data_IF_363819057543
#
_entry.id   IF_363819057543
#
_cell.length_a   1.000
_cell.length_b   1.000
_cell.length_c   1.000
_cell.angle_alpha   90.00
_cell.angle_beta   90.00
_cell.angle_gamma   90.00
#
_symmetry.space_group_name_H-M   'P 1'
#
loop_
_entity.id
_entity.type
_entity.pdbx_description
1 polymer ?
#
# COMPACT_ATOMS: atom_id res chain seq x y z
N UNK A 1 6.54 27.78 -10.90
CA UNK A 1 7.24 26.62 -10.20
C UNK A 1 6.28 25.64 -10.19
N UNK A 2 6.58 24.31 -10.36
CA UNK A 2 5.72 23.01 -10.17
C UNK A 2 5.76 22.97 -8.72
N UNK A 3 4.88 22.81 -8.10
CA UNK A 3 4.57 22.50 -6.82
C UNK A 3 5.11 20.80 -6.14
N UNK A 4 5.64 21.08 -4.38
CA UNK A 4 5.79 19.48 -4.41
C UNK A 4 4.63 18.57 -4.14
N UNK A 5 4.42 18.07 -4.29
CA UNK A 5 3.63 16.44 -4.09
C UNK A 5 4.52 15.50 -2.98
N UNK A 6 3.82 14.83 -2.20
CA UNK A 6 3.64 13.88 -1.57
C UNK A 6 2.56 12.71 -1.67
N UNK A 7 3.01 12.12 -2.68
CA UNK A 7 2.57 10.53 -3.30
C UNK A 7 2.39 10.00 -1.98
N UNK A 8 1.70 9.20 -1.46
CA UNK A 8 1.42 8.04 -0.59
C UNK A 8 0.72 6.65 -1.44
N UNK A 9 1.40 5.73 -1.48
CA UNK A 9 0.33 4.66 -1.48
C UNK A 9 -1.00 4.04 -0.23
N UNK A 10 -1.59 3.75 -0.31
CA UNK A 10 -2.72 3.49 0.22
C UNK A 10 -3.10 2.40 1.76
N UNK A 11 -2.51 1.44 0.77
CA UNK A 11 -2.59 0.18 1.66
C UNK A 11 -0.75 -0.36 2.50
N UNK A 12 -1.37 -0.31 3.60
CA UNK A 12 0.13 0.02 4.82
C UNK A 12 0.82 1.23 5.38
N UNK A 13 0.86 2.12 4.27
CA UNK A 13 1.18 3.69 4.43
C UNK A 13 0.00 4.39 4.97
N UNK A 14 -1.02 4.34 4.92
CA UNK A 14 -2.08 4.98 4.75
C UNK A 14 -2.97 3.99 6.16
N UNK A 15 -3.29 2.74 5.49
CA UNK A 15 -4.12 1.65 5.92
C UNK A 15 -3.92 0.70 6.69
N UNK A 16 -4.04 0.49 8.02
CA UNK A 16 -4.04 -1.00 8.54
C UNK A 16 -4.75 -1.98 7.51
N UNK A 17 -4.10 -2.66 6.81
CA UNK A 17 -4.84 -3.64 6.29
C UNK A 17 -5.06 -5.48 6.36
N UNK A 18 -4.31 -5.63 7.55
CA UNK A 18 -4.04 -6.59 8.27
C UNK A 18 -4.94 -7.30 8.37
N UNK A 19 -5.92 -6.59 9.16
CA UNK A 19 -7.10 -7.67 9.12
C UNK A 19 -8.20 -8.21 7.91
N UNK A 20 -8.50 -7.14 6.98
CA UNK A 20 -8.82 -7.59 5.75
C UNK A 20 -8.23 -8.97 4.89
N UNK A 21 -7.16 -8.66 5.16
CA UNK A 21 -5.93 -9.65 4.34
C UNK A 21 -6.04 -10.77 4.90
N UNK A 22 -6.20 -11.44 6.59
CA UNK A 22 -6.54 -12.27 7.08
C UNK A 22 -8.04 -12.78 6.80
N UNK A 23 -8.94 -12.16 6.61
CA UNK A 23 -9.96 -12.36 6.65
C UNK A 23 -10.44 -13.37 5.39
N UNK A 24 -10.20 -12.54 4.32
CA UNK A 24 -9.76 -12.96 2.97
C UNK A 24 -9.50 -14.30 2.72
N UNK A 25 -8.15 -14.32 3.93
CA UNK A 25 -7.48 -16.07 3.55
C UNK A 25 -7.99 -16.88 4.36
N UNK A 26 -8.80 -16.82 5.93
CA UNK A 26 -9.52 -17.69 6.21
C UNK A 26 -11.04 -18.04 5.43
N UNK A 27 -11.41 -17.13 4.51
CA UNK A 27 -12.88 -17.21 4.21
C UNK A 27 -12.56 -17.90 2.68
N UNK A 28 -11.57 -17.91 2.27
CA UNK A 28 -10.63 -18.33 0.89
C UNK A 28 -10.72 -19.79 1.22
N UNK A 29 -9.47 -19.95 2.33
CA UNK A 29 -9.12 -21.38 3.02
C UNK A 29 -10.29 -22.21 3.26
N UNK A 30 -11.23 -21.79 3.91
CA UNK A 30 -12.76 -22.45 5.03
C UNK A 30 -12.83 -23.44 3.41
N UNK A 31 -13.42 -22.53 2.58
CA UNK A 31 -13.84 -22.90 1.17
C UNK A 31 -13.73 -23.84 0.44
N UNK A 32 -11.91 -24.44 0.31
CA UNK A 32 -11.30 -24.99 -0.02
C UNK A 32 -11.34 -26.34 0.81
N UNK A 33 -11.84 -26.34 2.26
CA UNK A 33 -11.42 -27.42 2.82
C UNK A 33 -10.55 -27.23 3.89
N UNK A 34 -9.13 -26.01 3.64
CA UNK A 34 -8.46 -26.29 4.75
C UNK A 34 -8.59 -25.50 5.71
N UNK A 35 -7.35 -25.13 6.56
CA UNK A 35 -7.04 -24.41 8.08
C UNK A 35 -6.90 -23.64 7.87
N UNK A 36 -7.32 -22.23 8.39
CA UNK A 36 -6.18 -21.03 8.18
C UNK A 36 -5.47 -21.25 8.99
N UNK A 37 -3.98 -20.27 8.74
CA UNK A 37 -3.07 -19.83 9.65
C UNK A 37 -3.99 -18.64 10.39
N UNK A 38 -3.71 -18.72 11.88
CA UNK A 38 -3.21 -17.49 12.89
C UNK A 38 -2.95 -16.56 12.06
N UNK A 39 -3.66 -15.40 12.41
CA UNK A 39 -3.65 -13.47 12.00
C UNK A 39 -2.03 -13.77 11.94
N UNK A 40 -1.43 -13.63 13.29
CA UNK A 40 -0.30 -13.20 13.32
C UNK A 40 1.14 -13.95 12.28
N UNK A 41 0.61 -15.35 11.83
CA UNK A 41 1.54 -16.17 11.25
C UNK A 41 1.13 -15.89 10.03
N UNK A 42 0.38 -15.16 9.13
CA UNK A 42 -0.05 -15.88 7.73
C UNK A 42 0.47 -13.69 7.94
N UNK A 43 0.18 -12.89 8.29
CA UNK A 43 0.84 -11.73 8.85
C UNK A 43 1.92 -11.64 8.69
N UNK A 44 3.03 -12.14 9.12
CA UNK A 44 4.38 -12.39 8.72
C UNK A 44 4.82 -13.34 7.66
N UNK A 45 4.52 -13.90 7.43
CA UNK A 45 4.53 -14.85 6.04
C UNK A 45 4.18 -13.79 4.75
N UNK A 46 3.25 -12.79 5.09
CA UNK A 46 2.70 -12.79 3.90
C UNK A 46 3.94 -11.10 3.94
N UNK A 47 4.42 -10.55 5.04
CA UNK A 47 5.51 -9.64 4.97
C UNK A 47 7.02 -9.69 4.92
N UNK A 48 7.32 -11.01 4.54
CA UNK A 48 8.29 -11.96 4.46
C UNK A 48 8.11 -11.89 2.72
N UNK A 49 7.02 -12.13 1.85
CA UNK A 49 7.13 -12.93 0.69
C UNK A 49 6.42 -13.99 0.50
N UNK A 50 6.29 -15.06 1.42
CA UNK A 50 6.10 -15.70 0.64
C UNK A 50 4.33 -16.08 0.14
N UNK A 51 5.61 -16.91 -1.04
CA UNK A 51 4.26 -16.98 -2.13
C UNK A 51 2.62 -17.28 -1.38
N UNK A 52 1.11 -16.64 -2.34
CA UNK A 52 0.36 -16.66 -1.27
C UNK A 52 0.15 -18.52 -1.60
N UNK A 53 0.50 -19.11 -2.67
CA UNK A 53 0.19 -20.69 -3.11
C UNK A 53 0.80 -21.42 -2.12
N UNK A 54 1.87 -21.04 -1.42
CA UNK A 54 2.67 -21.45 -0.71
C UNK A 54 1.65 -21.44 0.73
N UNK A 55 1.77 -20.23 1.11
CA UNK A 55 0.89 -20.08 2.44
C UNK A 55 -0.49 -21.24 2.13
N UNK A 56 -1.15 -21.08 1.20
CA UNK A 56 -2.36 -21.82 1.29
C UNK A 56 -1.95 -23.61 1.18
N UNK A 57 -0.49 -23.95 0.85
CA UNK A 57 -0.44 -25.32 0.94
C UNK A 57 -0.44 -25.71 2.06
N UNK A 58 0.46 -25.01 3.24
CA UNK A 58 0.17 -24.59 4.44
C UNK A 58 -0.52 -25.01 5.56
N UNK A 59 -1.65 -24.73 4.61
CA UNK A 59 -3.13 -24.71 5.28
C UNK A 59 -3.80 -26.04 4.82
N UNK A 60 -2.96 -26.62 4.26
CA UNK A 60 -3.69 -28.45 4.16
C UNK A 60 -4.36 -28.21 2.47
N UNK A 61 -4.49 -26.93 1.91
CA UNK A 61 -5.03 -26.97 0.19
C UNK A 61 -3.98 -27.67 -0.62
N UNK A 62 -4.31 -28.67 -1.71
CA UNK A 62 -3.47 -29.13 -2.56
C UNK A 62 -2.92 -27.95 -3.48
N UNK A 63 -2.29 -28.65 -4.13
CA UNK A 63 -1.04 -27.37 -5.46
C UNK A 63 -2.51 -26.66 -6.08
N UNK A 64 -3.42 -27.73 -6.69
CA UNK A 64 -4.58 -27.46 -7.65
C UNK A 64 -5.68 -26.04 -6.96
N UNK A 65 -5.94 -26.55 -5.58
CA UNK A 65 -6.96 -26.03 -4.75
C UNK A 65 -5.91 -24.77 -4.23
N UNK A 66 -4.79 -24.80 -4.46
CA UNK A 66 -4.12 -23.66 -3.45
C UNK A 66 -4.23 -22.38 -4.68
N UNK A 67 -3.97 -22.95 -5.96
CA UNK A 67 -4.12 -22.14 -7.27
C UNK A 67 -5.53 -21.38 -7.34
N UNK A 68 -6.55 -22.31 -7.38
CA UNK A 68 -7.79 -21.61 -7.33
C UNK A 68 -8.39 -20.68 -6.32
N UNK A 69 -7.92 -20.88 -4.80
CA UNK A 69 -7.65 -20.35 -4.06
C UNK A 69 -7.18 -18.98 -4.10
N UNK A 70 -6.07 -19.17 -4.66
CA UNK A 70 -5.16 -17.49 -4.77
C UNK A 70 -6.02 -16.96 -5.99
N UNK A 71 -6.66 -17.43 -6.87
CA UNK A 71 -7.55 -16.54 -7.92
C UNK A 71 -8.66 -16.02 -7.42
N UNK A 72 -9.15 -16.50 -6.40
CA UNK A 72 -10.42 -16.06 -5.59
C UNK A 72 -10.16 -15.16 -4.77
N UNK A 73 -8.58 -15.17 -3.60
CA UNK A 73 -8.46 -14.21 -2.86
C UNK A 73 -8.29 -13.04 -3.72
N UNK A 74 -8.05 -13.00 -4.73
CA UNK A 74 -7.85 -11.55 -5.88
C UNK A 74 -9.00 -10.95 -6.50
N UNK A 75 -9.71 -11.82 -6.75
CA UNK A 75 -11.20 -11.20 -6.84
C UNK A 75 -11.87 -10.61 -5.71
N UNK A 76 -11.74 -11.13 -4.08
CA UNK A 76 -12.23 -10.62 -3.30
C UNK A 76 -11.90 -10.01 -1.98
N UNK A 77 -10.68 -9.79 -2.17
CA UNK A 77 -9.91 -8.55 -1.96
C UNK A 77 -10.19 -7.03 -1.42
N UNK A 78 -10.96 -6.45 -2.26
CA UNK A 78 -11.77 -5.46 -2.25
C UNK A 78 -13.39 -5.07 -2.60
N UNK A 79 -13.83 -6.71 -2.02
CA UNK A 79 -15.01 -6.70 -1.77
C UNK A 79 -15.43 -5.89 -0.50
N UNK A 80 -16.59 -4.96 -0.76
CA UNK A 80 -17.17 -3.88 0.26
C UNK A 80 -16.86 -4.40 1.40
N UNK A 81 -17.39 -5.79 2.08
CA UNK A 81 -17.50 -6.64 3.31
C UNK A 81 -15.85 -6.11 3.73
N UNK A 82 -14.92 -7.08 3.15
CA UNK A 82 -13.69 -6.96 3.14
C UNK A 82 -12.96 -5.87 3.54
N UNK A 83 -13.43 -4.31 2.90
CA UNK A 83 -12.79 -3.60 2.97
C UNK A 83 -13.06 -2.25 4.34
N UNK A 84 -14.20 -2.62 4.79
CA UNK A 84 -14.47 -2.24 6.33
C UNK A 84 -13.70 -2.67 7.26
N UNK A 85 -12.85 -3.38 6.96
CA UNK A 85 -11.89 -3.96 7.95
C UNK A 85 -10.49 -3.62 8.20
N UNK A 86 -10.10 -2.30 6.83
CA UNK A 86 -9.17 -1.49 7.15
C UNK A 86 -9.82 -0.21 7.84
N UNK A 87 -8.66 -0.47 8.60
CA UNK A 87 -8.30 0.94 9.63
C UNK A 87 -7.39 2.20 9.39
N UNK A 88 -7.77 3.53 9.57
CA UNK A 88 -6.39 4.33 9.43
C UNK A 88 -5.43 3.85 10.72
N UNK A 89 -4.06 4.46 10.70
CA UNK A 89 -3.56 4.08 11.75
C UNK A 89 -3.96 5.18 12.84
N UNK A 90 -4.07 5.36 13.84
CA UNK A 90 -4.56 6.18 14.87
C UNK A 90 -4.18 7.36 14.81
N UNK A 91 -2.79 7.88 14.29
CA UNK A 91 -1.79 9.22 13.85
C UNK A 91 -2.10 9.82 12.96
N UNK A 92 -3.16 9.22 12.42
CA UNK A 92 -3.02 9.28 10.88
C UNK A 92 -3.37 11.06 10.46
N UNK A 93 -4.39 11.58 11.06
CA UNK A 93 -4.96 12.64 10.62
C UNK A 93 -3.88 14.01 11.12
N UNK A 94 -3.16 13.73 12.43
CA UNK A 94 -1.97 14.73 12.59
C UNK A 94 -0.94 14.42 12.08
N UNK A 95 -0.47 13.33 11.06
CA UNK A 95 0.47 13.12 10.43
C UNK A 95 -0.14 14.22 8.83
N UNK A 96 -1.42 13.80 8.57
CA UNK A 96 -1.64 14.49 7.33
C UNK A 96 -1.80 15.58 7.26
N UNK A 97 -2.03 16.16 8.68
CA UNK A 97 -2.10 18.04 8.45
C UNK A 97 -0.51 18.01 8.46
N UNK A 98 0.74 18.00 9.24
CA UNK A 98 2.44 18.15 8.82
C UNK A 98 2.52 17.99 7.99
N UNK A 99 1.85 16.59 6.64
CA UNK A 99 2.19 16.63 5.34
C UNK A 99 1.92 17.92 4.72
N UNK A 100 0.79 18.17 4.78
CA UNK A 100 -0.25 19.16 4.02
C UNK A 100 0.57 20.81 4.14
N UNK A 101 1.20 21.07 5.15
CA UNK A 101 2.42 22.36 5.65
C UNK A 101 3.29 22.03 4.50
N UNK A 102 3.74 20.65 4.27
CA UNK A 102 4.92 20.68 3.47
C UNK A 102 4.54 20.29 1.76
N UNK A 103 3.53 19.98 1.47
CA UNK A 103 3.14 19.98 0.04
C UNK A 103 2.07 19.38 0.11
N UNK A 104 1.60 19.10 -1.57
CA UNK A 104 0.29 18.72 -2.06
C UNK A 104 0.23 16.46 -1.89
N UNK A 105 -1.06 16.54 -0.99
CA UNK A 105 -0.86 15.19 -0.97
C UNK A 105 -1.87 14.67 -2.01
N UNK A 106 -1.23 13.76 -2.50
CA UNK A 106 -1.52 12.76 -3.77
C UNK A 106 -1.45 10.83 -3.09
N UNK A 107 -2.69 10.75 -3.40
CA UNK A 107 -3.13 9.10 -3.49
C UNK A 107 -2.55 8.40 -4.49
N UNK A 108 -1.37 7.64 -4.44
CA UNK A 108 -0.91 6.83 -5.68
C UNK A 108 -1.67 5.01 -5.52
N UNK A 109 -2.36 4.12 -5.56
CA UNK A 109 -2.53 2.69 -5.84
C UNK A 109 -3.05 2.26 -6.69
N UNK A 110 -2.78 1.06 -6.17
CA UNK A 110 -3.52 -0.34 -7.72
C UNK A 110 -4.77 -0.63 -7.70
N UNK A 111 -5.69 -0.08 -6.55
CA UNK A 111 -6.64 -0.60 -6.45
C UNK A 111 -7.75 -0.31 -7.74
N UNK A 112 -8.25 -1.64 -7.80
CA UNK A 112 -8.90 -2.16 -9.25
C UNK A 112 -10.13 -1.40 -9.36
N UNK A 113 -11.02 -1.50 -8.34
CA UNK A 113 -12.45 -0.99 -8.19
C UNK A 113 -12.51 0.81 -7.51
N UNK A 114 -12.35 1.53 -8.39
CA UNK A 114 -12.50 3.21 -7.98
C UNK A 114 -13.85 3.44 -6.91
N UNK A 115 -14.58 2.95 -7.77
CA UNK A 115 -15.95 3.13 -7.09
C UNK A 115 -15.92 2.87 -5.67
N UNK A 116 -15.16 1.60 -5.24
CA UNK A 116 -15.25 1.18 -4.06
C UNK A 116 -14.14 1.15 -3.20
N UNK A 117 -12.72 2.41 -3.47
CA UNK A 117 -11.70 3.48 -3.49
C UNK A 117 -12.40 4.38 -2.71
N UNK A 118 -13.55 5.17 -3.81
CA UNK A 118 -13.88 6.21 -3.31
C UNK A 118 -14.70 6.32 -2.27
N UNK A 119 -15.70 5.11 -2.39
CA UNK A 119 -16.73 4.67 -0.92
C UNK A 119 -15.76 4.62 0.48
N UNK A 120 -15.32 3.75 0.21
CA UNK A 120 -13.86 3.65 1.61
C UNK A 120 -12.93 4.80 2.27
N UNK A 121 -12.39 5.91 0.82
CA UNK A 121 -12.26 6.92 1.11
C UNK A 121 -12.91 7.63 1.78
N UNK A 122 -14.37 7.97 1.51
CA UNK A 122 -15.31 8.97 2.10
C UNK A 122 -15.45 8.38 3.27
N UNK A 123 -15.99 7.23 3.78
CA UNK A 123 -16.36 6.53 5.06
C UNK A 123 -15.76 6.82 6.05
N UNK A 124 -14.17 6.45 5.53
CA UNK A 124 -12.96 6.71 6.64
C UNK A 124 -12.52 7.78 6.63
N UNK A 125 -13.39 9.61 5.76
CA UNK A 125 -13.28 10.66 5.86
C UNK A 125 -11.40 11.29 5.27
N UNK A 126 -10.93 10.11 4.72
CA UNK A 126 -9.46 9.94 4.00
C UNK A 126 -9.74 11.42 2.71
N UNK A 127 -10.48 10.95 2.08
CA UNK A 127 -10.79 11.66 0.75
C UNK A 127 -10.69 13.47 0.83
N UNK A 128 -10.88 14.45 2.32
CA UNK A 128 -10.33 15.84 2.19
C UNK A 128 -9.19 15.99 2.18
N UNK A 129 -8.06 14.76 2.86
CA UNK A 129 -6.42 15.01 2.44
C UNK A 129 -5.88 15.21 1.26
N UNK A 130 -6.51 14.29 0.19
CA UNK A 130 -6.30 14.08 -1.10
C UNK A 130 -6.69 15.16 -2.15
N UNK A 131 -5.35 15.74 -2.48
CA UNK A 131 -5.94 16.98 -3.95
C UNK A 131 -6.21 16.11 -4.63
N UNK A 132 -5.43 14.92 -4.86
CA UNK A 132 -5.71 13.87 -6.34
C UNK A 132 -6.11 12.19 -6.04
N UNK A 133 -6.18 11.54 -6.33
CA UNK A 133 -6.49 10.09 -6.21
C UNK A 133 -6.40 9.39 -7.50
N UNK A 134 -4.96 9.06 -7.53
CA UNK A 134 -4.74 8.47 -9.13
C UNK A 134 -4.81 7.02 -8.47
N UNK A 135 -5.42 6.18 -9.01
CA UNK A 135 -6.26 4.51 -8.61
C UNK A 135 -6.53 4.06 -9.78
N UNK A 136 -6.53 2.90 -10.11
CA UNK A 136 -6.58 2.00 -11.76
C UNK A 136 -6.17 0.75 -11.15
N UNK A 137 -6.24 -0.45 -12.37
CA UNK A 137 -5.82 -2.01 -12.02
C UNK A 137 -4.19 -2.32 -12.43
N UNK A 138 -3.82 -2.90 -11.80
CA UNK A 138 -2.60 -3.25 -12.66
C UNK A 138 -1.85 -4.57 -11.93
N UNK A 139 -0.87 -5.15 -12.52
CA UNK A 139 -0.50 -6.46 -12.25
C UNK A 139 0.23 -6.22 -11.17
N UNK A 140 0.76 -4.82 -10.41
CA UNK A 140 1.11 -5.08 -8.90
C UNK A 140 2.47 -4.98 -9.60
N UNK A 141 3.04 -4.57 -10.84
CA UNK A 141 4.33 -4.28 -11.08
C UNK A 141 4.55 -2.80 -10.71
N UNK A 142 5.84 -2.38 -10.41
CA UNK A 142 7.09 -0.73 -10.54
C UNK A 142 6.19 -0.32 -11.89
N UNK A 143 5.98 -0.84 -13.01
CA UNK A 143 5.66 -0.29 -14.55
C UNK A 143 4.32 0.26 -14.33
N UNK A 144 3.01 -0.52 -14.14
CA UNK A 144 1.88 -0.19 -13.65
C UNK A 144 1.66 0.86 -12.75
N UNK A 145 2.60 1.03 -11.76
CA UNK A 145 2.65 2.09 -10.67
C UNK A 145 2.49 3.55 -11.55
N UNK A 146 3.98 3.32 -12.37
CA UNK A 146 4.36 4.29 -12.50
C UNK A 146 3.77 4.72 -13.68
N UNK A 147 3.33 3.91 -14.51
CA UNK A 147 2.57 4.46 -15.51
C UNK A 147 1.22 4.75 -15.07
N UNK A 148 0.80 4.67 -14.15
CA UNK A 148 -0.43 5.19 -13.76
C UNK A 148 -0.21 6.34 -13.71
N UNK A 149 0.94 6.93 -12.77
CA UNK A 149 1.20 8.03 -12.44
C UNK A 149 1.91 9.18 -13.11
N UNK A 150 1.89 8.41 -14.28
CA UNK A 150 2.25 9.52 -15.59
C UNK A 150 1.16 9.68 -16.28
N UNK A 151 0.47 8.94 -16.52
CA UNK A 151 -1.36 8.97 -17.13
C UNK A 151 -2.24 10.12 -16.16
N UNK A 152 -1.92 10.47 -15.07
CA UNK A 152 -2.99 11.58 -14.41
C UNK A 152 -2.81 12.78 -14.96
N UNK A 153 -1.76 13.11 -15.55
CA UNK A 153 -1.42 14.43 -15.90
C UNK A 153 -0.96 15.30 -14.90
N UNK A 154 -0.85 14.86 -13.86
CA UNK A 154 0.03 15.66 -12.96
C UNK A 154 1.42 15.88 -12.62
N UNK A 155 1.75 17.31 -12.51
CA UNK A 155 2.89 17.94 -12.64
C UNK A 155 3.54 17.82 -11.33
N UNK A 156 4.89 17.31 -11.24
CA UNK A 156 5.14 17.13 -9.91
C UNK A 156 6.65 18.46 -10.01
N UNK A 157 7.33 19.08 -8.94
CA UNK A 157 8.52 19.62 -8.54
C UNK A 157 9.41 18.91 -8.29
N UNK A 158 10.53 19.53 -8.09
CA UNK A 158 11.67 19.20 -7.16
C UNK A 158 11.45 18.86 -5.79
N UNK A 159 11.70 17.85 -5.24
CA UNK A 159 12.00 17.44 -3.62
C UNK A 159 10.34 16.76 -3.62
N UNK A 160 9.04 16.20 -4.41
CA UNK A 160 8.51 15.61 -4.65
C UNK A 160 8.75 14.03 -4.29
N UNK A 161 7.79 13.03 -3.33
CA UNK A 161 8.10 11.92 -2.80
C UNK A 161 7.04 11.33 -3.41
N UNK A 162 7.38 9.74 -3.49
CA UNK A 162 6.36 8.75 -3.55
C UNK A 162 7.09 7.91 -2.06
N UNK A 163 5.92 7.96 -1.39
CA UNK A 163 6.01 7.21 -0.08
C UNK A 163 5.51 5.86 -0.26
N UNK A 164 5.75 4.33 0.23
CA UNK A 164 5.05 3.38 0.04
C UNK A 164 5.24 2.30 0.67
N UNK A 165 4.64 1.06 1.09
CA UNK A 165 5.91 0.08 2.20
C UNK A 165 5.65 -1.29 1.04
N UNK A 166 6.01 -1.18 -0.17
CA UNK A 166 6.24 -2.13 -1.21
C UNK A 166 7.72 -1.74 -2.26
N UNK A 167 8.39 -2.55 -2.58
CA UNK A 167 9.27 -2.74 -3.53
C UNK A 167 8.89 -1.83 -4.81
N UNK A 168 7.82 -2.06 -4.99
CA UNK A 168 7.11 -2.21 -5.97
C UNK A 168 6.98 -0.16 -6.01
N UNK A 169 6.72 0.68 -4.84
CA UNK A 169 6.66 1.84 -4.65
C UNK A 169 7.88 2.96 -4.85
N UNK A 170 9.21 1.72 -4.37
CA UNK A 170 10.36 2.29 -4.53
C UNK A 170 10.77 2.59 -5.84
N UNK A 171 10.72 1.15 -6.37
CA UNK A 171 11.22 1.06 -7.87
C UNK A 171 10.63 2.65 -8.77
N UNK A 172 9.08 2.19 -8.37
CA UNK A 172 8.07 3.28 -9.13
C UNK A 172 8.23 4.42 -8.97
N UNK A 173 8.89 4.75 -8.08
CA UNK A 173 9.37 6.09 -7.45
C UNK A 173 10.68 6.73 -8.28
N UNK A 174 11.43 5.52 -8.66
CA UNK A 174 12.52 5.84 -8.79
C UNK A 174 12.34 6.03 -10.52
N UNK A 175 11.78 5.21 -10.79
CA UNK A 175 11.48 5.30 -12.77
C UNK A 175 10.61 6.60 -13.06
N UNK A 176 10.35 7.37 -12.22
CA UNK A 176 9.60 8.67 -12.19
C UNK A 176 10.27 9.63 -11.91
N UNK A 177 11.62 9.73 -11.18
CA UNK A 177 12.15 10.90 -10.92
C UNK A 177 11.89 11.47 -9.50
N UNK A 178 11.12 10.78 -8.60
CA UNK A 178 10.68 11.01 -7.18
C UNK A 178 11.36 10.62 -6.32
N UNK A 179 11.98 11.35 -5.21
CA UNK A 179 12.44 10.98 -4.01
C UNK A 179 11.72 9.54 -3.38
N UNK A 180 12.00 8.48 -2.83
CA UNK A 180 11.19 7.45 -2.53
C UNK A 180 11.78 7.60 -0.84
N UNK A 181 10.65 7.22 -0.22
CA UNK A 181 10.78 6.81 1.16
C UNK A 181 10.08 5.49 1.28
N UNK A 182 10.12 4.54 2.04
CA UNK A 182 9.77 3.06 2.14
C UNK A 182 9.12 3.12 3.80
N UNK A 183 8.18 2.66 4.43
CA UNK A 183 7.83 2.29 5.23
C UNK A 183 7.83 0.62 6.02
N UNK A 184 7.66 0.75 6.92
CA UNK A 184 7.85 -1.01 7.42
C UNK A 184 7.13 -1.35 8.17
N UNK A 185 6.03 -0.87 8.36
CA UNK A 185 4.63 -0.78 9.02
C UNK A 185 3.60 -1.47 8.28
N UNK A 186 3.81 -1.74 6.59
CA UNK A 186 2.79 -2.01 5.79
C UNK A 186 3.07 -3.40 5.50
N UNK A 187 3.09 -3.79 4.44
CA UNK A 187 2.86 -5.33 3.64
C UNK A 187 4.07 -5.87 3.39
N UNK A 188 5.51 -5.06 3.50
CA UNK A 188 6.70 -5.79 4.10
C UNK A 188 7.44 -5.46 4.80
N UNK A 189 8.16 -6.57 5.10
CA UNK A 189 9.19 -5.91 6.24
C UNK A 189 10.63 -5.03 6.20
N UNK A 190 11.18 -4.21 6.68
CA UNK A 190 12.09 -3.38 6.32
C UNK A 190 13.62 -4.18 6.11
N UNK A 191 13.68 -5.13 6.19
CA UNK A 191 14.73 -5.85 5.48
C UNK A 191 14.89 -6.52 4.01
N UNK A 192 13.08 -6.66 3.64
CA UNK A 192 13.05 -6.63 2.22
C UNK A 192 12.74 -5.58 1.59
N UNK A 193 12.53 -4.28 1.68
CA UNK A 193 12.60 -3.50 1.46
C UNK A 193 14.28 -2.62 1.31
N UNK A 194 15.26 -2.77 2.26
CA UNK A 194 16.45 -1.84 2.33
C UNK A 194 17.35 -2.31 1.08
N UNK A 195 17.36 -3.56 0.40
CA UNK A 195 17.92 -3.98 -0.90
C UNK A 195 17.67 -3.08 -1.54
N UNK A 196 16.08 -2.66 -1.50
CA UNK A 196 15.48 -1.47 -2.81
C UNK A 196 16.03 0.04 -3.05
N UNK A 197 16.84 0.23 -1.75
CA UNK A 197 17.77 1.42 -1.86
C UNK A 197 16.86 2.74 -1.73
N UNK A 198 15.99 2.73 -0.97
CA UNK A 198 15.05 4.33 -1.01
C UNK A 198 15.86 5.45 -0.47
N UNK A 199 15.22 6.15 -0.48
CA UNK A 199 16.49 7.67 -0.15
C UNK A 199 16.01 7.22 1.67
N UNK A 200 14.76 7.03 2.30
CA UNK A 200 14.94 6.76 3.82
C UNK A 200 13.65 5.66 3.88
N UNK A 201 14.23 4.80 5.44
CA UNK A 201 13.31 3.69 5.43
C UNK A 201 13.23 4.15 6.56
N UNK A 202 12.10 4.44 7.06
CA UNK A 202 10.98 4.50 8.39
C UNK A 202 10.18 3.47 8.79
N UNK A 203 10.01 3.22 10.31
CA UNK A 203 9.15 2.50 10.65
C UNK A 203 7.28 2.96 10.32
N UNK A 204 7.16 4.16 10.04
CA UNK A 204 6.12 4.63 9.99
C UNK A 204 6.02 5.87 8.90
N UNK A 205 4.40 6.29 8.65
CA UNK A 205 5.04 7.65 8.42
C UNK A 205 4.77 9.22 9.17
N UNK A 206 4.95 8.69 10.39
CA UNK A 206 5.28 10.05 11.28
C UNK A 206 6.88 10.45 11.26
N UNK A 207 7.55 9.61 10.82
CA UNK A 207 9.15 10.33 10.70
C UNK A 207 8.79 11.24 9.26
N UNK A 208 8.48 10.80 8.70
CA UNK A 208 8.15 11.41 7.20
C UNK A 208 8.28 13.19 7.12
N UNK A 209 7.35 13.62 7.82
CA UNK A 209 7.74 15.21 8.06
C UNK A 209 9.01 15.65 8.33
N UNK A 210 9.56 15.32 9.62
CA UNK A 210 10.61 15.84 9.79
C UNK A 210 11.84 15.88 8.85
N UNK A 211 11.96 14.75 8.03
CA UNK A 211 12.85 14.15 7.48
C UNK A 211 12.58 14.97 5.98
N UNK A 212 11.23 15.33 5.61
CA UNK A 212 11.07 16.66 4.20
C UNK A 212 11.57 17.80 4.47
N UNK A 213 11.54 18.16 6.14
CA UNK A 213 12.08 19.59 6.68
C UNK A 213 13.12 19.62 6.41
N UNK A 214 14.25 18.39 6.90
CA UNK A 214 15.48 18.40 6.95
C UNK A 214 16.31 18.57 5.56
N UNK A 215 15.43 17.92 4.34
CA UNK A 215 15.95 17.85 2.94
C UNK A 215 16.06 19.33 2.26
N UNK A 216 15.69 20.44 3.04
CA UNK A 216 15.68 22.17 2.51
C UNK A 216 16.59 22.16 3.32
N UNK A 217 17.44 21.82 3.90
CA UNK A 217 18.79 22.68 4.46
C UNK A 217 20.12 22.58 4.06
N UNK A 218 20.38 21.78 3.00
CA UNK A 218 21.42 21.09 2.29
C UNK A 218 21.22 21.73 0.78
#
# INVERSE_FOLDING_TARGET
>A
LSERWIFLDLDGPVLDVSARYHRVHQDVVQRHGGWPLPRAIYWEAKRNLVAETEILIRCGLSTEAAREAEAQRRLEIERPDHLKLDEPWPWMADVFDELLDLGRLGLVTLRQHRDRLDRQLNALGLHLFFREVVAGPGDGTPEAKAALLRRSGISWGPGSVLVGDTEVDVASGRALGLRTVALGCGIRTPALLAPWSPEALFEDLRQVPSWLEGGERT
#
